data_IF_213842409336
#
_entry.id   IF_213842409336
#
_cell.length_a   1.000
_cell.length_b   1.000
_cell.length_c   1.000
_cell.angle_alpha   90.00
_cell.angle_beta   90.00
_cell.angle_gamma   90.00
#
_symmetry.space_group_name_H-M   'P 1'
#
loop_
_entity.id
_entity.type
_entity.pdbx_description
1 polymer ?
#
# COMPACT_ATOMS: atom_id res chain seq x y z
N UNK A 1 -13.51 -17.09 28.52
CA UNK A 1 -12.86 -17.42 26.98
C UNK A 1 -14.00 -16.77 26.23
N UNK A 2 -14.81 -15.62 26.23
CA UNK A 2 -15.18 -14.99 25.24
C UNK A 2 -14.56 -13.67 24.67
N UNK A 3 -13.82 -13.39 24.94
CA UNK A 3 -13.11 -12.16 24.56
C UNK A 3 -12.35 -12.27 23.75
N UNK A 4 -12.07 -12.93 22.59
CA UNK A 4 -11.57 -13.35 21.00
C UNK A 4 -12.44 -13.58 20.04
N UNK A 5 -14.25 -13.36 20.00
CA UNK A 5 -14.67 -12.95 19.26
C UNK A 5 -14.63 -12.28 18.57
N UNK A 6 -14.03 -11.96 17.12
CA UNK A 6 -13.90 -11.26 16.07
C UNK A 6 -14.90 -10.50 15.60
N UNK A 7 -15.51 -9.79 15.67
CA UNK A 7 -16.82 -8.70 15.20
C UNK A 7 -16.90 -9.39 13.57
N UNK A 8 -18.35 -9.33 14.14
CA UNK A 8 -18.84 -10.13 11.86
C UNK A 8 -18.68 -8.82 11.45
N UNK A 9 -18.10 -7.22 11.47
CA UNK A 9 -18.20 -6.23 10.49
C UNK A 9 -16.37 -6.58 10.56
N UNK A 10 -15.69 -7.32 10.88
CA UNK A 10 -14.25 -7.58 10.40
C UNK A 10 -14.12 -8.81 9.33
N UNK A 11 -15.51 -9.51 9.48
CA UNK A 11 -15.54 -11.51 8.65
C UNK A 11 -15.66 -11.18 7.14
N UNK A 12 -14.96 -10.82 6.30
CA UNK A 12 -15.00 -10.84 5.02
C UNK A 12 -15.79 -12.06 4.50
N UNK A 13 -16.78 -12.30 3.51
CA UNK A 13 -16.89 -13.60 3.08
C UNK A 13 -16.29 -14.11 2.26
N UNK A 14 -16.13 -13.17 1.54
CA UNK A 14 -14.95 -13.15 -0.13
C UNK A 14 -13.72 -13.54 -0.07
N UNK A 15 -13.25 -14.66 -0.63
CA UNK A 15 -12.22 -14.74 -0.74
C UNK A 15 -10.86 -14.26 -1.62
N UNK A 16 -12.24 -13.40 -2.98
CA UNK A 16 -11.14 -12.59 -4.10
C UNK A 16 -10.81 -10.88 -3.58
N UNK A 17 -11.85 -10.52 -2.53
CA UNK A 17 -11.81 -9.11 -2.02
C UNK A 17 -10.42 -9.38 -0.67
N UNK A 18 -10.28 -10.39 -0.39
CA UNK A 18 -9.62 -10.60 0.82
C UNK A 18 -7.87 -10.70 0.39
N UNK A 19 -7.53 -11.26 -1.11
CA UNK A 19 -6.53 -11.26 -1.62
C UNK A 19 -6.25 -9.96 -1.88
N UNK A 20 -7.34 -9.10 -2.95
CA UNK A 20 -7.19 -8.09 -3.50
C UNK A 20 -6.97 -6.81 -2.45
N UNK A 21 -7.19 -7.23 -1.14
CA UNK A 21 -6.61 -6.21 -0.14
C UNK A 21 -5.28 -6.00 0.27
N UNK A 22 -4.82 -7.36 0.72
CA UNK A 22 -3.67 -8.02 0.91
C UNK A 22 -2.79 -7.51 -0.55
N UNK A 23 -3.07 -7.90 -1.54
CA UNK A 23 -2.05 -7.39 -3.08
C UNK A 23 -2.28 -6.26 -2.80
N UNK A 24 -3.23 -4.97 -2.18
CA UNK A 24 -3.26 -3.42 -2.50
C UNK A 24 -2.47 -3.20 -1.02
N UNK A 25 -2.25 -4.00 -0.06
CA UNK A 25 -1.57 -3.86 0.96
C UNK A 25 0.32 -3.68 0.98
N UNK A 26 0.52 -5.25 0.47
CA UNK A 26 1.60 -5.45 -0.53
C UNK A 26 2.46 -4.36 -1.55
N UNK A 27 1.42 -4.21 -2.39
CA UNK A 27 1.96 -3.18 -3.47
C UNK A 27 2.75 -2.11 -2.90
N UNK A 28 1.73 -1.10 -2.03
CA UNK A 28 2.29 -0.05 -1.54
C UNK A 28 2.93 -0.30 -0.28
N UNK A 29 3.18 -0.97 0.40
CA UNK A 29 4.63 -1.14 0.82
C UNK A 29 5.70 -1.26 -0.22
N UNK A 30 5.74 -2.08 -0.73
CA UNK A 30 7.05 -2.81 -2.17
C UNK A 30 7.31 -1.51 -3.12
N UNK A 31 6.33 -0.60 -3.07
CA UNK A 31 6.61 0.73 -3.91
C UNK A 31 7.50 1.77 -2.81
N UNK A 32 6.99 1.65 -1.21
CA UNK A 32 7.62 2.36 -0.57
C UNK A 32 9.01 1.88 -0.40
N UNK A 33 9.39 0.64 -0.32
CA UNK A 33 10.34 -0.17 -0.36
C UNK A 33 11.64 0.09 -1.68
N UNK A 34 11.18 -0.02 -2.75
CA UNK A 34 11.71 0.11 -3.57
C UNK A 34 12.08 1.97 -3.64
N UNK A 35 11.24 2.74 -3.58
CA UNK A 35 11.74 4.15 -3.11
C UNK A 35 12.69 4.23 -2.60
N UNK A 36 12.43 3.82 -1.13
CA UNK A 36 13.52 4.07 -0.06
C UNK A 36 14.87 3.89 -0.70
N UNK A 37 14.85 2.24 -1.10
CA UNK A 37 16.40 1.69 -1.77
C UNK A 37 16.78 2.96 -2.87
N UNK A 38 15.61 3.13 -4.17
CA UNK A 38 16.29 3.99 -5.06
C UNK A 38 17.22 5.08 -4.32
N UNK A 39 16.62 5.90 -3.74
CA UNK A 39 17.20 7.10 -2.95
C UNK A 39 18.06 7.00 -2.02
N UNK A 40 18.24 6.09 -1.43
CA UNK A 40 19.34 6.01 -0.22
C UNK A 40 20.01 5.27 -0.48
N UNK A 41 20.28 4.73 -2.27
CA UNK A 41 21.12 4.19 -3.24
C UNK A 41 21.86 5.00 -3.87
N UNK A 42 21.58 6.23 -3.90
CA UNK A 42 21.94 7.37 -4.89
C UNK A 42 21.21 7.33 -6.64
N UNK A 43 20.36 5.97 -6.41
CA UNK A 43 19.95 5.50 -8.38
C UNK A 43 18.76 6.36 -8.24
N UNK A 44 18.48 6.85 -7.36
CA UNK A 44 17.31 7.96 -8.27
C UNK A 44 16.58 9.47 -7.07
N UNK A 45 16.40 10.70 -7.44
CA UNK A 45 16.26 11.51 -6.62
C UNK A 45 14.77 11.82 -6.87
N UNK A 46 14.10 11.76 -5.17
CA UNK A 46 12.67 12.34 -4.89
C UNK A 46 12.26 13.65 -5.48
N UNK A 47 11.12 13.96 -6.61
CA UNK A 47 10.61 15.15 -7.38
C UNK A 47 9.82 15.49 -6.11
N UNK A 48 9.02 14.58 -5.20
CA UNK A 48 8.37 15.32 -4.19
C UNK A 48 9.34 15.97 -3.20
N UNK A 49 8.88 17.25 -2.86
CA UNK A 49 9.37 18.12 -1.82
C UNK A 49 9.37 17.75 -0.50
N UNK A 50 7.90 16.94 -0.40
CA UNK A 50 7.43 16.53 1.34
C UNK A 50 7.65 15.32 1.11
N UNK A 51 7.87 14.38 0.07
CA UNK A 51 8.59 13.10 0.45
C UNK A 51 10.04 12.52 0.53
N UNK A 52 10.86 13.90 0.08
CA UNK A 52 12.10 13.93 -0.07
C UNK A 52 12.79 14.31 1.41
N UNK A 53 11.81 15.32 2.03
CA UNK A 53 12.14 15.17 3.72
C UNK A 53 12.07 14.45 4.57
N UNK A 54 11.04 13.40 4.33
CA UNK A 54 11.21 12.00 5.12
C UNK A 54 11.66 10.58 4.62
N UNK A 55 11.82 10.81 3.66
CA UNK A 55 12.83 9.70 2.84
C UNK A 55 14.61 9.44 4.00
N UNK A 56 15.25 11.01 3.55
CA UNK A 56 16.30 11.16 4.52
C UNK A 56 16.63 10.76 5.95
N UNK A 57 15.08 11.06 6.58
CA UNK A 57 14.77 10.72 8.06
C UNK A 57 14.65 9.01 8.29
N UNK A 58 14.26 8.16 7.54
CA UNK A 58 13.75 6.70 7.87
C UNK A 58 12.56 6.39 8.11
N UNK A 59 12.09 7.98 8.17
CA UNK A 59 10.50 7.81 8.97
C UNK A 59 9.38 7.37 7.78
N UNK A 60 9.91 7.69 6.14
CA UNK A 60 9.31 7.33 4.91
C UNK A 60 8.62 6.00 5.00
N UNK A 61 9.09 5.08 5.35
CA UNK A 61 8.81 3.51 5.15
C UNK A 61 7.68 3.69 6.16
N UNK A 62 7.78 4.08 7.60
CA UNK A 62 7.33 3.68 8.35
C UNK A 62 5.79 4.20 8.07
N UNK A 63 5.68 5.79 7.74
CA UNK A 63 4.59 6.10 7.52
C UNK A 63 3.82 5.77 5.99
N UNK A 64 4.50 5.25 4.85
CA UNK A 64 3.77 4.47 4.10
C UNK A 64 3.42 3.09 4.73
N UNK A 65 3.61 2.42 5.43
CA UNK A 65 3.38 0.99 5.96
C UNK A 65 2.40 0.94 6.61
N UNK A 66 2.42 2.19 7.83
CA UNK A 66 1.22 2.72 8.75
C UNK A 66 0.38 3.17 7.65
N UNK A 67 0.30 4.02 7.25
CA UNK A 67 -1.13 4.92 5.97
C UNK A 67 -1.45 3.43 5.16
N UNK A 68 -0.68 2.67 4.73
CA UNK A 68 -1.37 1.66 3.86
C UNK A 68 -2.40 0.69 4.89
N UNK A 69 -1.49 0.12 5.48
CA UNK A 69 -2.43 -0.61 7.26
C UNK A 69 -3.73 0.14 7.47
N UNK A 70 -3.61 1.36 7.59
CA UNK A 70 -4.77 2.23 8.37
C UNK A 70 -5.94 1.85 7.09
N UNK A 71 -5.07 2.35 5.77
CA UNK A 71 -6.13 2.61 4.37
C UNK A 71 -6.73 0.66 4.12
N UNK A 72 -6.33 -0.17 4.17
CA UNK A 72 -6.32 -0.97 3.83
C UNK A 72 -7.56 -1.54 5.13
N UNK A 73 -7.36 -1.53 6.26
CA UNK A 73 -8.34 -1.84 7.46
C UNK A 73 -9.43 -1.03 7.54
N UNK A 74 -9.69 -0.14 6.73
CA UNK A 74 -10.75 1.12 6.90
C UNK A 74 -11.57 0.58 5.53
N UNK A 75 -10.48 0.07 4.65
CA UNK A 75 -11.30 -0.40 3.64
C UNK A 75 -12.38 -1.76 3.72
N UNK A 76 -11.28 -2.88 4.21
CA UNK A 76 -12.07 -4.04 5.30
C UNK A 76 -13.05 -3.91 6.05
N UNK A 77 -13.01 -2.82 6.91
CA UNK A 77 -14.45 -2.56 7.88
C UNK A 77 -15.49 -2.06 6.67
N UNK A 78 -15.45 -1.12 5.75
CA UNK A 78 -16.21 -0.46 4.99
C UNK A 78 -16.71 -1.56 4.48
N UNK A 79 -15.67 -2.77 3.66
CA UNK A 79 -16.73 -3.37 2.66
C UNK A 79 -18.16 -4.33 2.91
N UNK A 80 -18.30 -4.40 4.60
CA UNK A 80 -19.39 -5.14 5.01
C UNK A 80 -21.02 -3.98 4.66
N UNK A 81 -20.48 -2.91 4.63
CA UNK A 81 -21.31 -2.17 4.52
C UNK A 81 -21.47 -1.65 2.36
N UNK A 82 -20.94 -1.46 2.02
CA UNK A 82 -20.52 -1.29 0.06
C UNK A 82 -19.70 -1.97 -0.04
N UNK A 83 -20.08 -3.34 -0.56
CA UNK A 83 -18.99 -3.97 -1.27
C UNK A 83 -18.51 -3.93 -2.40
N UNK A 84 -19.28 -3.62 -2.96
CA UNK A 84 -18.76 -3.44 -4.88
C UNK A 84 -18.40 -1.68 -4.66
N UNK A 85 -18.49 -0.84 -3.69
CA UNK A 85 -17.62 0.52 -3.85
C UNK A 85 -16.47 0.13 -3.64
N UNK A 86 -16.14 -0.62 -1.98
CA UNK A 86 -15.11 -0.79 -1.70
C UNK A 86 -13.74 -1.89 -2.88
N UNK A 87 -14.55 -2.60 -3.53
CA UNK A 87 -14.05 -3.83 -4.78
C UNK A 87 -12.93 -2.81 -5.41
N UNK A 88 -14.00 -1.26 -6.48
CA UNK A 88 -13.86 -1.00 -7.12
C UNK A 88 -12.85 0.20 -6.37
N UNK A 89 -12.95 0.72 -5.35
CA UNK A 89 -11.92 1.59 -5.05
C UNK A 89 -10.54 0.64 -4.84
N UNK A 90 -10.24 -0.20 -4.30
CA UNK A 90 -9.53 -1.52 -4.43
C UNK A 90 -8.63 -1.34 -5.97
N UNK A 91 -9.64 -1.67 -6.57
CA UNK A 91 -9.07 -2.60 -7.80
C UNK A 91 -8.06 -1.01 -8.68
N UNK A 92 -8.60 0.07 -8.36
CA UNK A 92 -8.39 1.51 -9.14
C UNK A 92 -7.32 1.59 -8.31
N UNK A 93 -7.08 1.62 -6.75
CA UNK A 93 -5.79 1.98 -6.33
C UNK A 93 -4.49 0.80 -6.56
N UNK A 94 -5.11 -0.46 -6.92
CA UNK A 94 -4.15 -1.52 -7.25
C UNK A 94 -3.63 -1.39 -8.60
N UNK A 95 -4.31 -0.97 -9.35
CA UNK A 95 -3.63 -0.62 -10.81
C UNK A 95 -2.64 0.54 -10.65
N UNK A 96 -3.12 1.64 -10.37
CA UNK A 96 -2.32 2.43 -10.23
C UNK A 96 -1.23 2.61 -9.17
N UNK A 97 -1.09 2.00 -7.95
CA UNK A 97 0.24 1.35 -7.41
C UNK A 97 1.18 0.27 -8.49
N UNK A 98 0.32 -0.44 -9.28
CA UNK A 98 1.05 -1.26 -9.96
C UNK A 98 1.64 -0.44 -11.01
N UNK A 99 1.38 0.15 -11.65
CA UNK A 99 2.43 1.62 -12.33
C UNK A 99 3.30 1.89 -11.73
N UNK A 100 2.97 2.89 -10.89
CA UNK A 100 4.18 3.41 -10.07
C UNK A 100 5.75 2.35 -9.39
N UNK A 101 5.01 1.01 -9.29
CA UNK A 101 5.92 0.06 -8.84
C UNK A 101 6.79 -0.28 -10.18
N UNK A 102 6.68 -0.57 -11.02
CA UNK A 102 6.84 -0.82 -12.46
C UNK A 102 7.72 0.27 -13.16
N UNK A 103 7.24 1.48 -13.02
CA UNK A 103 7.93 2.56 -12.99
C UNK A 103 9.54 2.62 -12.78
N UNK A 104 9.13 2.45 -10.87
CA UNK A 104 10.01 2.64 -10.31
C UNK A 104 11.42 1.53 -10.29
N UNK A 105 11.04 0.24 -10.77
CA UNK A 105 11.64 -1.03 -11.06
C UNK A 105 12.54 -0.71 -12.40
N UNK A 106 11.42 0.02 -13.18
CA UNK A 106 12.14 0.26 -14.52
C UNK A 106 13.40 1.37 -14.23
N UNK A 107 12.93 2.36 -13.55
CA UNK A 107 14.30 3.53 -13.39
C UNK A 107 15.24 2.99 -12.68
N UNK A 108 14.86 1.62 -11.35
CA UNK A 108 16.21 0.81 -11.38
C UNK A 108 17.19 0.06 -12.28
N UNK A 109 16.04 -0.56 -13.28
CA UNK A 109 16.97 -1.37 -14.14
C UNK A 109 17.45 -0.85 -15.57
N UNK A 110 17.43 0.65 -15.71
CA UNK A 110 18.31 1.34 -16.32
C UNK A 110 19.04 2.29 -15.89
N UNK A 111 19.20 2.26 -14.57
CA UNK A 111 20.48 3.69 -14.07
C UNK A 111 20.97 2.88 -12.89
N UNK A 112 20.74 1.53 -12.68
CA UNK A 112 22.00 0.93 -11.59
C UNK A 112 22.63 -0.15 -12.87
#
# INVERSE_FOLDING_TARGET
MNALKVPKSFRIGSRTVRYTLYTLFCIIVADGLITQFLVTGGYGSEVNPFLSAWVSHGAFLAIKVSGAFLATLLLWIKYNVKPRLVYTITVIFLVFYTAIVFWNLSVFLFTA
#
